data_IF_860822394893
#
_entry.id   IF_860822394893
#
_cell.length_a   1.000
_cell.length_b   1.000
_cell.length_c   1.000
_cell.angle_alpha   90.00
_cell.angle_beta   90.00
_cell.angle_gamma   90.00
#
_symmetry.space_group_name_H-M   'P 1'
#
loop_
_entity.id
_entity.type
_entity.pdbx_description
1 polymer ?
#
# COMPACT_ATOMS: atom_id res chain seq x y z
N UNK A 1 -3.05 -17.51 3.37
CA UNK A 1 -3.27 -16.48 2.70
C UNK A 1 -3.68 -15.78 4.10
N UNK A 2 -2.89 -15.20 4.76
CA UNK A 2 -3.19 -13.25 5.75
C UNK A 2 -4.38 -12.52 5.18
N UNK A 3 -5.40 -12.92 6.42
CA UNK A 3 -6.51 -12.36 6.29
C UNK A 3 -6.36 -11.31 7.81
N UNK A 4 -6.79 -9.77 7.06
CA UNK A 4 -6.77 -8.88 7.84
C UNK A 4 -7.99 -8.72 8.30
N UNK A 5 -8.48 -8.00 9.50
CA UNK A 5 -10.02 -7.60 10.02
C UNK A 5 -9.69 -6.52 9.92
N UNK A 6 -8.48 -5.47 9.93
CA UNK A 6 -8.65 -4.07 9.77
C UNK A 6 -7.19 -4.18 9.46
N UNK A 7 -6.81 -2.54 8.78
CA UNK A 7 -5.95 -2.22 8.18
C UNK A 7 -5.08 -1.97 9.57
N UNK A 8 -3.66 -2.94 9.90
CA UNK A 8 -2.58 -2.83 10.65
C UNK A 8 -2.07 -1.03 10.94
N UNK A 9 -1.92 -0.50 10.17
CA UNK A 9 -1.53 1.00 10.14
C UNK A 9 -2.70 1.74 11.07
N UNK A 10 -3.35 1.53 10.54
CA UNK A 10 -4.71 2.81 10.83
C UNK A 10 -5.94 2.43 11.30
N UNK A 11 -6.15 1.05 11.74
CA UNK A 11 -7.15 0.60 12.16
C UNK A 11 -8.32 0.92 11.39
N UNK A 12 -8.57 1.10 10.62
CA UNK A 12 -9.43 0.95 9.33
C UNK A 12 -10.09 -0.13 9.10
N UNK A 13 -11.59 -0.60 9.02
CA UNK A 13 -12.00 -2.61 8.56
C UNK A 13 -12.39 -2.03 6.88
N UNK A 14 -12.86 -1.04 6.76
CA UNK A 14 -12.90 -0.83 5.20
C UNK A 14 -11.63 -0.36 4.31
N UNK A 15 -10.90 -0.95 4.43
CA UNK A 15 -9.22 -0.57 3.65
C UNK A 15 -8.94 -1.53 1.95
N UNK A 16 -9.99 -2.22 1.47
CA UNK A 16 -9.97 -3.20 0.77
C UNK A 16 -9.24 -3.75 0.24
N UNK A 17 -7.77 -3.00 0.23
CA UNK A 17 -6.24 -4.18 -0.09
C UNK A 17 -5.43 -3.71 1.47
N UNK A 18 -4.53 -4.76 1.79
CA UNK A 18 -3.26 -4.30 2.37
C UNK A 18 -2.19 -5.11 1.34
N UNK A 19 -1.22 -3.69 1.78
CA UNK A 19 -0.18 -3.96 0.99
C UNK A 19 0.99 -4.38 1.77
N UNK A 20 2.30 -4.37 1.51
CA UNK A 20 3.37 -5.11 2.13
C UNK A 20 4.49 -4.36 0.98
N UNK A 21 4.85 -3.36 1.85
CA UNK A 21 6.52 -2.44 0.79
C UNK A 21 7.47 -3.61 1.35
N UNK A 22 7.75 -4.25 0.02
CA UNK A 22 9.16 -4.97 0.49
C UNK A 22 10.57 -4.53 0.67
N UNK A 23 10.64 -3.12 0.68
CA UNK A 23 11.42 -2.30 0.87
C UNK A 23 12.28 -1.99 2.35
N UNK A 24 10.42 -1.24 2.94
CA UNK A 24 10.79 -1.00 4.62
C UNK A 24 9.86 -1.88 5.46
N UNK A 25 9.54 -3.08 5.08
CA UNK A 25 8.44 -4.34 5.49
C UNK A 25 7.48 -3.44 6.19
N UNK A 26 6.90 -2.38 5.55
CA UNK A 26 5.73 -1.70 5.90
C UNK A 26 4.61 -2.51 5.66
N UNK A 27 3.16 -2.72 6.62
CA UNK A 27 1.97 -2.86 6.06
C UNK A 27 1.24 -2.25 6.12
N UNK A 28 0.22 -1.62 5.08
CA UNK A 28 -0.75 -0.35 5.22
C UNK A 28 -1.83 -0.52 4.18
N UNK A 29 -2.74 -0.22 4.35
CA UNK A 29 -3.79 -0.24 3.31
C UNK A 29 -3.60 0.90 1.81
N UNK A 30 -4.44 0.61 1.22
CA UNK A 30 -4.95 1.88 -0.09
C UNK A 30 -4.82 3.07 0.40
N UNK A 31 -5.37 3.40 1.63
CA UNK A 31 -5.87 4.77 2.38
C UNK A 31 -4.84 5.28 3.00
N UNK A 32 -3.77 4.49 3.18
CA UNK A 32 -2.20 5.19 3.93
C UNK A 32 -1.52 5.28 2.72
N UNK A 33 -1.55 4.53 1.58
CA UNK A 33 -0.53 5.10 0.62
C UNK A 33 0.28 6.59 0.50
N UNK A 34 1.22 6.75 0.33
CA UNK A 34 1.93 8.12 0.28
C UNK A 34 1.40 8.71 -1.33
N UNK A 35 1.06 9.91 -1.59
CA UNK A 35 0.94 9.91 -3.28
C UNK A 35 2.91 10.66 -3.45
N UNK A 36 3.12 10.84 -4.72
CA UNK A 36 4.54 11.90 -4.99
C UNK A 36 3.75 12.45 -6.07
N UNK A 37 4.40 13.58 -6.83
CA UNK A 37 4.55 14.42 -7.74
C UNK A 37 5.54 14.42 -8.93
N UNK A 38 5.11 14.02 -9.72
CA UNK A 38 6.86 13.60 -10.44
C UNK A 38 7.00 15.64 -11.20
N UNK A 39 7.84 15.62 -12.40
CA UNK A 39 8.37 17.08 -12.55
C UNK A 39 7.07 17.35 -13.57
N UNK A 40 6.83 16.35 -14.12
CA UNK A 40 6.03 16.62 -15.50
C UNK A 40 4.36 16.92 -14.60
N UNK A 41 4.39 16.58 -13.61
CA UNK A 41 2.83 17.23 -13.14
C UNK A 41 2.13 15.56 -12.85
N UNK A 42 2.78 14.23 -13.22
CA UNK A 42 1.87 13.10 -12.71
C UNK A 42 1.66 12.76 -11.10
N UNK A 43 0.67 12.34 -10.99
CA UNK A 43 0.98 11.83 -9.47
C UNK A 43 0.38 9.94 -9.33
N UNK A 44 1.50 9.60 -8.60
CA UNK A 44 1.37 8.53 -8.15
C UNK A 44 1.33 7.86 -6.80
N UNK A 45 0.58 6.60 -6.54
CA UNK A 45 0.83 6.10 -5.18
C UNK A 45 1.88 5.64 -4.53
N UNK A 46 2.47 6.01 -3.51
CA UNK A 46 3.87 5.70 -3.05
C UNK A 46 3.86 5.03 -1.76
N UNK A 47 4.84 4.07 -1.01
CA UNK A 47 5.12 3.76 0.26
C UNK A 47 4.44 4.75 0.86
N UNK A 48 4.16 5.04 2.33
CA UNK A 48 3.81 6.05 2.34
C UNK A 48 5.71 6.73 3.70
N UNK A 49 6.20 5.68 3.60
CA UNK A 49 7.16 5.67 4.83
C UNK A 49 8.60 6.17 4.22
N UNK A 50 8.59 4.77 3.00
CA UNK A 50 10.32 5.23 2.18
C UNK A 50 9.73 6.05 0.76
N UNK A 51 8.55 6.04 0.06
CA UNK A 51 8.18 6.57 -0.89
C UNK A 51 8.41 5.95 -2.21
N UNK A 52 8.57 4.56 -2.21
CA UNK A 52 8.37 3.34 -3.03
C UNK A 52 7.89 3.06 -3.67
N UNK A 53 7.57 3.00 -5.30
CA UNK A 53 6.54 2.95 -5.61
C UNK A 53 5.71 1.91 -5.50
N UNK A 54 4.32 1.91 -5.82
CA UNK A 54 3.24 1.26 -6.08
C UNK A 54 3.45 0.76 -7.30
N UNK A 55 3.84 -0.47 -7.55
CA UNK A 55 4.03 -1.20 -8.90
C UNK A 55 3.47 -2.32 -8.75
N UNK A 56 2.11 -2.41 -9.22
CA UNK A 56 1.30 -4.53 -9.80
C UNK A 56 2.21 -4.86 -10.37
N UNK A 57 3.26 -4.98 -11.15
CA UNK A 57 4.09 -5.78 -12.27
C UNK A 57 5.38 -6.05 -11.71
N UNK A 58 6.35 -5.27 -10.62
CA UNK A 58 7.35 -5.85 -10.12
C UNK A 58 8.06 -4.96 -8.84
N UNK A 59 8.18 -5.84 -7.85
CA UNK A 59 9.17 -6.50 -7.11
C UNK A 59 8.96 -5.12 -5.90
N UNK A 60 8.49 -4.42 -5.74
CA UNK A 60 8.33 -3.13 -4.52
C UNK A 60 7.59 -3.36 -3.65
N UNK A 61 6.12 -3.41 -3.66
CA UNK A 61 5.06 -3.56 -2.85
C UNK A 61 3.83 -4.78 -3.59
N UNK A 62 3.50 -5.52 -2.58
CA UNK A 62 2.84 -6.90 -2.93
C UNK A 62 1.41 -6.83 -1.90
N UNK A 63 0.17 -7.10 -2.50
CA UNK A 63 -0.97 -7.53 -2.00
C UNK A 63 -0.71 -8.36 -1.34
N UNK A 64 -0.76 -8.41 0.11
CA UNK A 64 -0.75 -9.99 0.58
C UNK A 64 -2.15 -9.95 1.26
N UNK A 65 -3.36 -9.06 1.35
CA UNK A 65 -5.05 -9.70 2.00
C UNK A 65 -5.69 -8.40 1.05
N UNK A 66 -6.90 -9.31 0.92
CA UNK A 66 -7.95 -8.25 -0.27
C UNK A 66 -8.95 -8.74 0.76
N UNK A 67 -9.85 -7.36 1.05
CA UNK A 67 -10.70 -7.17 1.76
C UNK A 67 -12.20 -8.27 1.17
N UNK A 68 -12.41 -9.09 1.65
CA UNK A 68 -13.96 -10.14 1.02
C UNK A 68 -14.87 -9.41 1.49
N UNK A 69 -15.72 -9.33 0.20
CA UNK A 69 -16.68 -8.88 0.29
C UNK A 69 -18.14 -9.88 -0.05
#
# INVERSE_FOLDING_TARGET
>A
MATYNSCPRCGRTNFGEIFECKRCSLIFCTKCTGKRSLPDGTQYECCPRCGAEIDEDEDTVRVIAKEKR
#
